data_IF_874085796076
#
_entry.id   IF_874085796076
#
_cell.length_a   1.000
_cell.length_b   1.000
_cell.length_c   1.000
_cell.angle_alpha   90.00
_cell.angle_beta   90.00
_cell.angle_gamma   90.00
#
_symmetry.space_group_name_H-M   'P 1'
#
loop_
_entity.id
_entity.type
_entity.pdbx_description
1 polymer ?
#
# COMPACT_ATOMS: atom_id res chain seq x y z
N UNK A 1 -18.98 -8.29 -2.64
CA UNK A 1 -17.74 -8.12 -1.96
C UNK A 1 -16.91 -6.18 -2.15
N UNK A 2 -17.52 -5.55 -1.40
CA UNK A 2 -17.39 -3.82 -1.77
C UNK A 2 -15.86 -3.21 -1.06
N UNK A 3 -15.35 -2.70 -2.60
CA UNK A 3 -14.13 -2.20 -1.98
C UNK A 3 -14.08 -0.28 -1.86
N UNK A 4 -14.23 0.10 -0.10
CA UNK A 4 -14.20 1.27 -0.18
C UNK A 4 -13.85 2.31 -0.91
N UNK A 5 -12.22 1.99 -1.34
CA UNK A 5 -11.77 3.00 -2.32
C UNK A 5 -12.63 3.11 -3.73
N UNK A 6 -12.92 1.79 -3.92
CA UNK A 6 -13.56 1.18 -5.04
C UNK A 6 -14.03 2.79 -5.59
N UNK A 7 -15.22 3.45 -4.98
CA UNK A 7 -16.08 4.40 -5.22
C UNK A 7 -15.24 5.50 -5.71
N UNK A 8 -14.17 6.08 -5.14
CA UNK A 8 -13.32 6.86 -5.23
C UNK A 8 -12.52 6.60 -6.76
N UNK A 9 -12.39 5.50 -6.47
CA UNK A 9 -11.42 4.86 -8.11
C UNK A 9 -12.20 4.88 -9.02
N UNK A 10 -13.79 4.96 -9.12
CA UNK A 10 -14.52 5.00 -10.05
C UNK A 10 -14.68 6.61 -10.56
N UNK A 11 -14.63 7.33 -9.48
CA UNK A 11 -14.72 8.64 -10.10
C UNK A 11 -13.55 9.45 -10.60
N UNK A 12 -12.31 8.77 -10.12
CA UNK A 12 -11.23 8.86 -10.73
C UNK A 12 -11.58 8.64 -12.70
N UNK A 13 -11.39 7.31 -12.61
CA UNK A 13 -11.67 6.99 -14.17
C UNK A 13 -12.44 7.60 -15.25
N UNK A 14 -12.92 8.79 -14.67
CA UNK A 14 -13.24 9.48 -15.71
C UNK A 14 -12.78 10.25 -16.07
N UNK A 15 -11.69 10.84 -15.89
CA UNK A 15 -10.41 11.65 -15.93
C UNK A 15 -9.31 11.39 -16.22
N UNK A 16 -8.92 10.08 -14.72
CA UNK A 16 -7.82 10.19 -14.64
C UNK A 16 -7.17 8.90 -14.41
N UNK A 17 -7.78 8.08 -15.81
CA UNK A 17 -7.56 6.76 -15.56
C UNK A 17 -6.09 6.09 -15.95
N UNK A 18 -5.54 7.20 -16.48
CA UNK A 18 -3.73 6.64 -16.37
C UNK A 18 -3.22 6.72 -14.92
N UNK A 19 -3.54 7.40 -13.84
CA UNK A 19 -2.92 7.54 -12.94
C UNK A 19 -3.26 6.13 -11.82
N UNK A 20 -4.70 5.73 -12.22
CA UNK A 20 -4.77 4.62 -11.16
C UNK A 20 -4.58 3.47 -12.12
N UNK A 21 -3.87 3.15 -13.29
CA UNK A 21 -3.50 1.96 -13.64
C UNK A 21 -2.04 2.07 -13.09
N UNK A 22 -1.45 2.29 -12.05
CA UNK A 22 0.06 2.66 -11.66
C UNK A 22 -0.30 2.43 -10.42
N UNK A 23 -1.33 2.43 -9.35
CA UNK A 23 -2.12 1.50 -8.27
C UNK A 23 -1.36 -0.47 -8.00
N UNK A 24 -0.16 -0.04 -7.53
CA UNK A 24 0.22 -1.79 -7.19
C UNK A 24 0.05 -1.99 -5.87
N UNK A 25 -0.94 -2.92 -5.14
CA UNK A 25 -0.97 -3.84 -4.26
C UNK A 25 0.41 -4.58 -3.93
N UNK A 26 0.22 -4.49 -2.59
CA UNK A 26 2.14 -5.03 -2.00
C UNK A 26 1.31 -5.96 -0.86
N UNK A 27 -0.02 -6.17 -0.39
CA UNK A 27 0.19 -7.07 0.39
C UNK A 27 -1.58 -6.93 1.03
N UNK A 28 -1.89 -7.85 1.41
CA UNK A 28 -3.15 -8.04 2.12
C UNK A 28 -3.24 -9.06 2.93
N UNK A 29 -4.48 -9.02 3.90
CA UNK A 29 -5.42 -10.02 4.61
C UNK A 29 -6.52 -9.71 5.00
N UNK A 30 -6.71 -10.88 4.89
CA UNK A 30 -8.83 -11.10 5.12
C UNK A 30 -8.61 -12.23 6.20
N UNK A 31 -9.74 -11.50 7.17
CA UNK A 31 -9.79 -12.15 8.35
C UNK A 31 -10.86 -13.26 8.33
N UNK A 32 -11.87 -13.20 7.31
CA UNK A 32 -12.93 -14.10 6.89
C UNK A 32 -11.94 -15.40 5.91
N UNK A 33 -11.02 -15.42 5.03
CA UNK A 33 -10.15 -16.26 4.50
C UNK A 33 -9.04 -16.70 5.72
N UNK A 34 -8.68 -15.92 6.85
CA UNK A 34 -7.69 -16.06 7.57
C UNK A 34 -6.45 -16.23 6.59
N UNK A 35 -6.52 -15.62 5.61
CA UNK A 35 -4.74 -15.52 4.82
C UNK A 35 -4.42 -14.19 4.42
N UNK A 36 -3.00 -14.40 4.90
CA UNK A 36 -2.59 -12.60 4.15
C UNK A 36 -1.76 -13.38 2.84
N UNK A 37 -1.26 -12.07 2.27
CA UNK A 37 -0.51 -11.95 0.80
C UNK A 37 0.09 -11.18 0.80
N UNK A 38 1.32 -11.78 0.22
CA UNK A 38 2.33 -10.52 0.08
C UNK A 38 2.89 -10.54 -1.18
N UNK A 39 2.84 -9.58 -2.62
CA UNK A 39 3.35 -9.53 -3.22
C UNK A 39 4.85 -10.17 -3.84
N UNK A 40 5.61 -10.85 -4.19
CA UNK A 40 6.38 -11.51 -4.53
C UNK A 40 7.91 -10.54 -5.09
N UNK A 41 7.23 -9.72 -5.84
CA UNK A 41 8.13 -8.73 -6.28
C UNK A 41 8.73 -7.86 -5.18
N UNK A 42 7.81 -7.42 -4.13
CA UNK A 42 8.26 -6.50 -3.41
C UNK A 42 9.02 -7.40 -2.17
N UNK A 43 9.73 -8.59 -2.60
CA UNK A 43 10.76 -9.41 -1.39
C UNK A 43 12.00 -8.55 -1.13
N UNK A 44 12.14 -8.03 -2.14
CA UNK A 44 13.50 -7.30 -1.62
C UNK A 44 13.30 -6.09 -1.18
N UNK A 45 12.24 -5.68 -0.47
CA UNK A 45 12.24 -4.68 1.16
C UNK A 45 13.00 -5.39 2.36
N UNK A 46 13.24 -4.98 3.31
CA UNK A 46 13.77 -5.35 4.15
C UNK A 46 12.70 -6.32 5.17
N UNK A 47 13.72 -7.11 5.89
CA UNK A 47 12.63 -7.89 6.79
C UNK A 47 11.62 -7.28 7.35
N UNK A 48 12.39 -6.49 8.20
CA UNK A 48 11.71 -5.39 9.62
C UNK A 48 10.41 -4.81 8.49
N UNK A 49 10.52 -4.41 7.51
CA UNK A 49 9.67 -3.16 6.68
C UNK A 49 8.33 -4.16 6.32
N UNK A 50 9.06 -5.88 5.62
CA UNK A 50 7.62 -6.24 5.59
C UNK A 50 7.30 -7.43 6.91
N UNK A 51 7.53 -7.54 7.75
CA UNK A 51 6.89 -7.48 9.08
C UNK A 51 6.12 -6.57 9.36
N UNK A 52 6.56 -5.21 9.39
CA UNK A 52 5.58 -4.64 9.60
C UNK A 52 4.10 -4.25 8.80
N UNK A 53 4.26 -4.62 7.28
CA UNK A 53 3.52 -4.79 6.82
C UNK A 53 2.55 -5.65 6.73
N UNK A 54 3.18 -6.55 6.99
CA UNK A 54 1.86 -7.95 7.83
C UNK A 54 1.28 -7.73 8.49
N UNK A 55 2.26 -7.08 9.79
CA UNK A 55 1.10 -7.03 11.04
C UNK A 55 0.13 -5.94 11.02
N UNK A 56 0.60 -4.49 10.04
CA UNK A 56 -0.27 -3.74 9.85
C UNK A 56 -1.80 -4.67 9.35
N UNK A 57 -1.50 -5.20 8.22
CA UNK A 57 -2.44 -5.87 7.47
C UNK A 57 -3.39 -6.71 8.13
N UNK A 58 -2.81 -7.62 8.92
CA UNK A 58 -3.14 -8.21 9.68
C UNK A 58 -4.40 -8.15 11.00
N UNK A 59 -3.76 -6.95 11.79
CA UNK A 59 -4.19 -6.43 12.74
C UNK A 59 -5.55 -5.31 12.34
N UNK A 60 -5.15 -4.68 11.36
CA UNK A 60 -6.42 -4.01 10.49
C UNK A 60 -7.64 -5.16 10.10
N UNK A 61 -7.02 -5.63 9.46
CA UNK A 61 -8.26 -7.05 9.17
C UNK A 61 -8.77 -7.79 10.28
N UNK A 62 -8.21 -8.22 11.50
CA UNK A 62 -8.97 -8.80 12.25
C UNK A 62 -9.92 -7.64 12.83
N UNK A 63 -9.29 -6.58 13.49
CA UNK A 63 -10.18 -5.08 14.18
C UNK A 63 -10.83 -5.01 13.58
N UNK A 64 -10.71 -4.40 12.01
CA UNK A 64 -11.80 -4.23 11.16
C UNK A 64 -13.09 -5.27 10.64
N UNK A 65 -12.87 -6.10 11.02
CA UNK A 65 -13.57 -7.61 10.47
C UNK A 65 -13.43 -7.52 8.68
N UNK A 66 -12.60 -7.25 8.34
CA UNK A 66 -12.87 -6.90 6.33
C UNK A 66 -11.32 -8.05 6.26
N UNK A 67 -11.38 -7.66 4.95
CA UNK A 67 -9.76 -7.47 3.84
C UNK A 67 -9.74 -6.36 3.54
N UNK A 68 -8.03 -6.36 4.36
CA UNK A 68 -7.43 -5.16 4.49
C UNK A 68 -6.22 -5.07 3.10
N UNK A 69 -6.06 -4.16 2.46
CA UNK A 69 -5.18 -4.11 1.73
C UNK A 69 -4.02 -2.84 1.33
N UNK A 70 -2.98 -3.06 1.36
CA UNK A 70 -1.90 -2.09 1.22
C UNK A 70 -1.30 -1.88 -0.50
N UNK A 71 -1.34 -0.68 -0.77
CA UNK A 71 -1.02 -0.77 -2.11
C UNK A 71 -0.19 0.92 -2.67
N UNK A 72 0.85 0.44 -3.41
CA UNK A 72 1.11 2.46 -3.92
C UNK A 72 0.29 2.60 -5.20
N UNK A 73 0.70 3.77 -4.68
CA UNK A 73 0.08 4.65 -5.61
C UNK A 73 0.82 4.87 -6.57
N UNK A 74 0.69 5.77 -7.83
CA UNK A 74 1.50 5.95 -8.79
C UNK A 74 2.81 7.37 -8.45
N UNK A 75 2.81 7.79 -7.61
CA UNK A 75 3.29 8.82 -7.13
C UNK A 75 4.08 8.00 -5.66
N UNK A 76 4.05 6.88 -5.44
CA UNK A 76 4.39 5.87 -4.21
C UNK A 76 4.07 6.20 -2.69
N UNK A 77 2.43 6.45 -3.10
CA UNK A 77 2.21 7.26 -1.71
C UNK A 77 1.29 5.34 -1.32
N UNK A 78 0.98 5.45 0.04
CA UNK A 78 0.49 3.84 0.53
C UNK A 78 -1.27 4.54 0.36
N UNK A 79 -1.94 3.87 -0.63
CA UNK A 79 -3.31 3.70 -0.40
C UNK A 79 -3.91 2.05 0.41
N UNK A 80 -4.71 2.66 1.93
CA UNK A 80 -4.77 1.61 2.32
C UNK A 80 -6.39 1.60 2.18
N UNK A 81 -6.73 0.26 1.38
CA UNK A 81 -8.04 0.34 1.06
C UNK A 81 -9.37 -1.00 1.91
N UNK A 82 -10.22 -1.40 1.90
CA UNK A 82 -11.26 -2.13 2.22
C UNK A 82 -11.84 -2.80 1.92
N UNK A 83 -11.85 -4.26 1.73
CA UNK A 83 -13.10 -4.66 0.98
C UNK A 83 -13.73 -5.38 1.92
N UNK A 84 -15.11 -5.21 1.92
CA UNK A 84 -16.43 -5.89 3.16
C UNK A 84 -16.56 -6.83 2.40
N UNK A 85 -17.27 -7.92 3.82
CA UNK A 85 -17.88 -8.42 2.97
C UNK A 85 -19.48 -8.56 2.47
N UNK A 86 -19.60 -9.56 1.64
CA UNK A 86 -21.02 -8.95 0.71
C UNK A 86 -22.15 -8.92 1.73
N UNK A 87 -23.12 -8.26 2.22
CA UNK A 87 -24.17 -8.20 3.11
C UNK A 87 -23.66 -8.21 4.36
N UNK A 88 -22.73 -7.33 4.37
CA UNK A 88 -22.11 -7.25 5.73
C UNK A 88 -22.55 -5.29 6.09
N UNK A 89 -23.67 -5.16 6.27
CA UNK A 89 -24.43 -4.00 7.09
C UNK A 89 -24.26 -3.56 7.58
N UNK A 90 -23.68 -4.33 8.78
CA UNK A 90 -23.13 -3.35 10.32
C UNK A 90 -21.78 -3.20 10.12
N UNK A 91 -21.28 -2.99 9.01
CA UNK A 91 -19.68 -2.71 8.70
C UNK A 91 -19.79 -1.43 9.43
N UNK A 92 -18.91 -0.77 9.94
CA UNK A 92 -18.82 0.61 10.97
C UNK A 92 -17.49 1.32 9.88
N UNK A 93 -18.16 1.87 8.66
CA UNK A 93 -17.44 2.87 7.67
C UNK A 93 -16.80 3.80 8.24
N UNK A 94 -17.27 4.61 9.50
CA UNK A 94 -16.93 5.94 10.33
C UNK A 94 -15.96 5.11 11.41
N UNK A 95 -15.89 4.28 11.67
CA UNK A 95 -15.36 3.76 12.66
C UNK A 95 -13.78 3.46 11.52
N UNK A 96 -13.49 2.73 10.44
CA UNK A 96 -12.76 1.93 9.91
C UNK A 96 -12.01 2.99 9.58
N UNK A 97 -12.56 4.68 8.72
CA UNK A 97 -12.01 5.28 8.20
C UNK A 97 -11.20 6.40 9.50
N UNK A 98 -11.36 6.07 10.69
CA UNK A 98 -10.74 6.92 11.91
C UNK A 98 -9.66 5.69 12.13
N UNK A 99 -9.80 4.25 12.07
CA UNK A 99 -8.95 3.88 12.26
C UNK A 99 -7.85 3.72 11.53
N UNK A 100 -8.19 3.78 10.14
CA UNK A 100 -7.20 4.46 9.01
C UNK A 100 -6.29 5.23 9.27
N UNK A 101 -7.00 6.29 9.73
CA UNK A 101 -6.13 7.91 9.66
C UNK A 101 -5.61 7.58 10.80
N UNK A 102 -6.13 6.61 12.26
CA UNK A 102 -4.89 6.93 13.22
C UNK A 102 -3.64 6.07 12.54
N UNK A 103 -3.79 4.96 11.65
CA UNK A 103 -2.79 4.53 11.06
C UNK A 103 -1.79 5.14 10.49
N UNK A 104 -2.26 5.80 9.95
CA UNK A 104 -1.67 6.86 8.64
C UNK A 104 -0.92 7.74 9.82
N UNK A 105 -1.02 8.07 10.68
CA UNK A 105 -0.66 9.15 12.02
C UNK A 105 1.26 8.23 12.65
N UNK A 106 0.47 6.91 12.95
CA UNK A 106 1.36 6.10 13.89
C UNK A 106 2.25 5.34 12.93
N UNK A 107 1.73 4.91 11.56
CA UNK A 107 3.09 4.83 10.90
C UNK A 107 3.68 5.73 9.58
N UNK A 108 3.71 6.80 10.36
CA UNK A 108 4.59 7.91 9.45
C UNK A 108 5.63 7.66 8.47
N UNK A 109 6.60 7.25 10.06
CA UNK A 109 7.87 6.83 9.20
C UNK A 109 7.84 5.52 8.19
N UNK A 110 7.16 4.65 8.72
CA UNK A 110 6.87 3.63 7.74
C UNK A 110 6.85 4.06 6.03
N UNK A 111 5.51 4.89 6.49
CA UNK A 111 4.99 5.45 4.82
C UNK A 111 6.58 6.15 4.43
N UNK A 112 6.93 6.55 5.20
CA UNK A 112 7.77 8.17 4.44
C UNK A 112 8.71 6.98 3.54
N UNK A 113 8.87 5.61 4.24
CA UNK A 113 10.51 5.18 3.70
C UNK A 113 10.12 4.39 2.63
N UNK A 114 8.79 3.86 2.86
CA UNK A 114 8.32 2.94 1.71
C UNK A 114 7.86 4.21 0.31
N UNK A 115 7.71 4.98 0.79
CA UNK A 115 7.75 6.21 -0.60
C UNK A 115 9.04 6.38 -1.05
N UNK A 116 9.50 6.75 -0.22
CA UNK A 116 10.96 6.63 -0.93
C UNK A 116 11.89 5.70 -1.45
N UNK A 117 11.51 4.23 -0.87
CA UNK A 117 11.66 3.14 -1.80
C UNK A 117 11.08 3.18 -3.21
N UNK A 118 10.08 3.64 -3.09
CA UNK A 118 9.33 3.53 -4.77
C UNK A 118 10.13 4.02 -5.50
N UNK A 119 10.11 5.59 -5.18
CA UNK A 119 10.73 6.80 -5.99
C UNK A 119 11.90 6.55 -6.76
N UNK A 120 12.90 5.48 -6.11
CA UNK A 120 14.17 5.30 -5.93
C UNK A 120 14.20 3.98 -6.76
N UNK A 121 13.22 2.75 -6.48
CA UNK A 121 13.68 1.37 -7.69
C UNK A 121 12.14 1.25 -7.88
N UNK A 122 11.12 2.38 -8.32
CA UNK A 122 9.88 2.24 -9.51
C UNK A 122 9.63 3.03 -10.04
N UNK A 123 10.32 4.59 -10.47
CA UNK A 123 10.38 5.13 -10.98
C UNK A 123 11.28 5.70 -12.21
N UNK A 124 11.11 6.15 -13.10
CA UNK A 124 12.30 6.18 -14.33
C UNK A 124 13.69 7.39 -13.34
N UNK A 125 13.34 7.93 -12.77
CA UNK A 125 13.68 9.20 -12.09
C UNK A 125 14.99 8.35 -11.23
N UNK A 126 14.12 8.08 -10.04
CA UNK A 126 15.03 7.17 -9.46
C UNK A 126 16.17 6.30 -9.97
N UNK A 127 15.50 5.06 -10.88
CA UNK A 127 16.80 4.45 -11.45
C UNK A 127 17.65 5.15 -12.25
N UNK A 128 17.60 6.30 -12.62
CA UNK A 128 18.66 7.30 -13.30
C UNK A 128 19.32 7.64 -12.38
N UNK A 129 18.83 8.01 -11.13
CA UNK A 129 20.24 8.87 -10.05
C UNK A 129 20.79 7.53 -9.27
N UNK A 130 20.03 6.41 -9.53
CA UNK A 130 20.25 5.29 -8.82
C UNK A 130 21.75 4.68 -9.66
N UNK A 131 21.38 4.80 -10.66
CA UNK A 131 22.70 4.71 -11.80
C UNK A 131 23.98 5.87 -11.65
N UNK A 132 23.67 7.19 -11.52
CA UNK A 132 24.37 7.92 -11.93
C UNK A 132 25.46 7.66 -10.58
N UNK A 133 24.70 7.33 -9.34
CA UNK A 133 25.61 7.54 -8.35
C UNK A 133 26.59 6.12 -8.16
N UNK A 134 25.82 4.65 -8.94
CA UNK A 134 26.91 3.61 -8.92
C UNK A 134 27.92 3.69 -9.70
N UNK A 135 27.70 4.72 -10.92
CA UNK A 135 28.66 5.53 -11.84
C UNK A 135 30.07 6.02 -11.23
N UNK A 136 29.65 7.03 -10.43
CA UNK A 136 29.97 8.38 -9.77
C UNK A 136 31.09 6.91 -8.84
N UNK A 137 30.47 6.25 -8.08
CA UNK A 137 31.46 5.38 -7.12
C UNK A 137 32.63 4.70 -7.56
N UNK A 138 32.38 3.98 -8.93
CA UNK A 138 33.40 3.44 -9.68
C UNK A 138 33.94 4.19 -10.49
N UNK A 139 33.56 5.90 -10.73
CA UNK A 139 34.38 6.76 -11.75
C UNK A 139 35.55 7.30 -10.20
N UNK A 140 35.36 7.29 -9.58
CA UNK A 140 36.33 7.58 -8.65
C UNK A 140 37.64 7.37 -8.13
N UNK A 141 37.79 6.27 -8.71
CA UNK A 141 38.91 4.84 -8.66
C UNK A 141 39.37 5.43 -9.90
#
# INVERSE_FOLDING_TARGET
MFILTERISYYSLCFKEVIFLEKTVIAGASREKQKYFFEPKFNVLPDTIKDEIRNICIIMAERLGCTFLMSFEGDGNILFEIIKNKGDFDFDDIGAELEIKSLKSEKKELLKSLKLWYVINMTEEGNKLKEELLRGENGSN
#
